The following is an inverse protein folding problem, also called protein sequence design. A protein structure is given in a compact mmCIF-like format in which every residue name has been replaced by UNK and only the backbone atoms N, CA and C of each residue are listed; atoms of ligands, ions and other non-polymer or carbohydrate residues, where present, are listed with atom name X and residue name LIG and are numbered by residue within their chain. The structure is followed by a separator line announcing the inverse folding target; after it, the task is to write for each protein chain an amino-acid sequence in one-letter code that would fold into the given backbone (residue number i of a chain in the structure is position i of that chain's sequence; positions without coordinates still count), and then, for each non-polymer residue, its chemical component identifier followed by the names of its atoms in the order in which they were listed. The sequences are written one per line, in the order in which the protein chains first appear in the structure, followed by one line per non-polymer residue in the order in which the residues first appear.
data_IF_007047143383
#
_entry.id   IF_007047143383
#
_cell.length_a   1.000
_cell.length_b   1.000
_cell.length_c   1.000
_cell.angle_alpha   90.00
_cell.angle_beta   90.00
_cell.angle_gamma   90.00
#
_symmetry.space_group_name_H-M   'P 1'
#
loop_
_entity.id
_entity.type
_entity.pdbx_description
1 polymer ?
#
# COMPACT_ATOMS: atom_id res chain seq x y z
N UNK A 1 -10.17 14.86 -33.37
CA UNK A 1 -10.81 15.39 -32.80
C UNK A 1 -11.40 15.25 -30.90
N UNK A 2 -11.21 16.21 -30.86
CA UNK A 2 -11.59 15.73 -29.15
C UNK A 2 -13.22 16.18 -28.62
N UNK A 3 -13.79 15.81 -28.51
CA UNK A 3 -15.32 16.50 -28.21
C UNK A 3 -15.78 16.82 -26.80
N UNK A 4 -16.08 17.89 -26.88
CA UNK A 4 -16.59 18.79 -25.57
C UNK A 4 -17.70 18.93 -25.51
N UNK A 5 -18.34 18.44 -23.85
CA UNK A 5 -19.44 18.73 -23.25
C UNK A 5 -19.08 19.75 -21.88
N UNK A 6 -19.62 20.76 -22.60
CA UNK A 6 -20.51 21.97 -21.87
C UNK A 6 -21.33 21.87 -20.19
N UNK A 7 -20.86 22.74 -19.74
CA UNK A 7 -20.68 22.49 -18.15
C UNK A 7 -22.11 22.87 -16.99
N UNK A 8 -23.13 22.95 -18.05
CA UNK A 8 -24.64 23.48 -17.61
C UNK A 8 -25.00 22.04 -16.26
N UNK A 9 -24.97 20.69 -16.04
CA UNK A 9 -25.48 19.75 -16.03
C UNK A 9 -24.93 19.73 -14.14
N UNK A 10 -24.54 20.43 -13.69
CA UNK A 10 -23.70 19.58 -12.01
C UNK A 10 -24.26 20.72 -10.82
N UNK A 11 -25.30 21.15 -11.40
CA UNK A 11 -26.33 22.33 -10.17
C UNK A 11 -27.55 21.79 -9.72
N UNK A 12 -27.87 20.88 -9.81
CA UNK A 12 -29.26 19.80 -9.86
C UNK A 12 -28.82 18.22 -9.11
N UNK A 13 -28.29 18.26 -8.35
CA UNK A 13 -29.15 17.85 -7.17
C UNK A 13 -28.28 17.39 -5.90
N UNK A 14 -27.71 18.40 -4.85
CA UNK A 14 -26.99 18.69 -3.38
C UNK A 14 -28.20 19.40 -2.75
N UNK A 15 -29.52 18.82 -2.85
CA UNK A 15 -30.29 19.16 -1.86
C UNK A 15 -31.51 17.88 -1.35
N UNK A 16 -31.22 17.80 -0.43
CA UNK A 16 -32.12 16.44 0.87
C UNK A 16 -30.98 15.42 1.16
N UNK A 17 -30.02 15.71 1.89
CA UNK A 17 -30.18 14.85 3.41
C UNK A 17 -30.24 15.42 4.67
N UNK A 18 -30.91 15.17 5.37
CA UNK A 18 -31.52 15.74 6.95
C UNK A 18 -30.53 15.19 7.79
N UNK A 19 -30.61 16.55 8.80
CA UNK A 19 -29.83 16.14 10.18
C UNK A 19 -30.35 15.41 10.87
N UNK A 20 -30.16 14.44 11.50
CA UNK A 20 -31.08 14.32 12.93
C UNK A 20 -30.27 12.79 13.63
N UNK A 21 -29.51 13.21 14.15
CA UNK A 21 -28.88 12.16 15.75
C UNK A 21 -28.38 13.15 16.74
N UNK A 22 -28.74 13.92 17.81
CA UNK A 22 -27.99 14.12 18.74
C UNK A 22 -29.54 13.93 19.31
N UNK A 23 -28.98 13.35 21.18
CA UNK A 23 -29.85 12.95 21.83
C UNK A 23 -30.50 11.50 21.58
N UNK A 24 -29.67 10.57 22.43
CA UNK A 24 -30.50 10.13 23.43
C UNK A 24 -29.99 9.30 24.26
N UNK A 25 -29.86 8.93 26.07
CA UNK A 25 -29.22 8.58 26.71
C UNK A 25 -29.61 6.99 27.57
N UNK A 26 -28.50 6.35 27.99
CA UNK A 26 -28.30 5.39 28.68
C UNK A 26 -29.04 3.70 28.88
N UNK A 27 -28.57 2.79 28.71
CA UNK A 27 -28.23 1.98 29.70
C UNK A 27 -27.85 0.60 29.79
N UNK A 28 -26.88 0.45 30.99
CA UNK A 28 -25.78 -0.63 31.08
C UNK A 28 -26.21 -2.23 30.36
N UNK A 29 -25.07 -3.05 30.27
CA UNK A 29 -24.87 -4.64 30.64
C UNK A 29 -23.33 -4.42 30.21
N UNK A 30 -22.94 -5.04 31.26
CA UNK A 30 -21.94 -5.92 31.58
C UNK A 30 -20.27 -6.04 31.12
N UNK A 31 -19.71 -5.52 32.00
CA UNK A 31 -18.03 -5.92 31.74
C UNK A 31 -17.43 -6.96 32.23
N UNK A 32 -16.99 -8.08 31.17
CA UNK A 32 -15.97 -9.37 31.86
C UNK A 32 -15.00 -9.13 31.57
N UNK A 33 -13.55 -9.68 32.68
CA UNK A 33 -12.06 -9.17 32.51
C UNK A 33 -11.40 -9.83 31.68
N UNK A 34 -10.76 -9.14 31.07
CA UNK A 34 -10.03 -10.41 30.17
C UNK A 34 -8.15 -9.59 30.67
N UNK A 35 -8.03 -10.37 31.14
CA UNK A 35 -6.64 -11.04 31.63
C UNK A 35 -5.28 -10.28 31.29
N UNK A 36 -4.65 -9.06 32.62
CA UNK A 36 -3.40 -8.36 32.80
C UNK A 36 -2.64 -9.13 31.97
N UNK A 37 -1.95 -8.96 30.60
CA UNK A 37 0.09 -9.19 30.81
C UNK A 37 0.71 -8.10 31.01
N UNK A 38 1.60 -8.81 31.53
CA UNK A 38 2.42 -7.88 32.88
C UNK A 38 2.93 -6.76 31.25
N UNK A 39 2.44 -5.01 31.62
CA UNK A 39 3.20 -4.13 31.13
C UNK A 39 4.42 -4.13 31.60
N UNK A 40 5.98 -5.11 30.89
CA UNK A 40 6.89 -4.33 30.68
C UNK A 40 7.19 -2.57 30.58
N UNK A 41 7.85 -2.49 31.44
CA UNK A 41 8.07 -1.04 31.67
C UNK A 41 8.90 -0.18 30.70
N UNK A 42 8.00 0.79 29.63
CA UNK A 42 8.66 1.21 28.70
C UNK A 42 9.61 2.17 28.99
N UNK A 43 11.19 1.71 28.59
CA UNK A 43 12.29 2.54 29.31
C UNK A 43 12.53 3.71 27.49
N UNK A 44 11.59 4.62 27.72
CA UNK A 44 12.50 5.55 26.32
C UNK A 44 14.15 6.26 27.22
N UNK A 45 15.31 5.58 26.00
CA UNK A 45 16.84 5.83 26.53
C UNK A 45 17.31 6.37 24.98
N UNK A 46 18.17 7.48 24.86
CA UNK A 46 18.62 7.65 23.40
C UNK A 46 19.70 6.57 22.94
N UNK A 47 19.73 6.18 21.44
CA UNK A 47 19.87 4.81 20.53
C UNK A 47 20.11 5.56 19.51
N UNK A 48 21.17 4.87 18.78
CA UNK A 48 21.55 4.52 17.53
C UNK A 48 21.06 3.48 17.04
N UNK A 49 20.14 3.82 15.90
CA UNK A 49 19.31 2.80 15.16
C UNK A 49 19.79 1.81 14.13
N UNK A 50 21.33 2.49 13.88
CA UNK A 50 22.64 1.82 12.93
C UNK A 50 23.07 0.66 13.79
N UNK A 51 23.51 0.43 15.42
CA UNK A 51 23.74 -0.27 16.28
C UNK A 51 22.98 -1.02 16.72
N UNK A 52 22.02 -0.43 17.72
CA UNK A 52 20.58 -1.27 18.20
C UNK A 52 20.52 -2.32 18.33
N UNK A 53 20.49 -3.43 19.50
CA UNK A 53 20.17 -5.05 19.28
C UNK A 53 18.85 -5.10 19.26
N UNK A 54 18.57 -6.54 19.27
CA UNK A 54 16.77 -6.53 19.36
C UNK A 54 16.47 -6.50 21.23
N UNK A 55 17.13 -6.39 21.64
CA UNK A 55 16.69 -6.63 23.12
C UNK A 55 16.86 -5.18 23.38
N UNK A 56 17.24 -4.18 22.90
CA UNK A 56 17.02 -2.56 22.76
C UNK A 56 16.08 -2.00 22.10
N UNK A 57 15.75 -2.60 21.12
CA UNK A 57 14.49 -2.13 20.63
C UNK A 57 13.18 -2.68 20.84
N UNK A 58 13.20 -3.58 21.62
CA UNK A 58 12.17 -4.40 22.55
C UNK A 58 12.05 -3.58 24.25
N UNK A 59 12.63 -3.09 24.23
CA UNK A 59 13.46 -2.02 25.74
C UNK A 59 12.16 -0.55 25.38
N UNK A 60 12.40 -0.13 23.89
CA UNK A 60 11.87 0.84 23.46
C UNK A 60 9.99 0.64 22.89
N UNK A 61 9.90 -0.57 23.59
CA UNK A 61 8.07 -1.22 23.52
C UNK A 61 8.02 -1.39 22.14
N UNK A 62 8.70 -2.02 21.08
CA UNK A 62 8.48 -2.42 20.07
C UNK A 62 8.38 -4.12 20.27
N UNK A 63 7.23 -4.58 19.29
CA UNK A 63 7.12 -6.12 19.42
C UNK A 63 8.23 -6.69 18.79
N UNK A 64 8.97 -7.93 19.37
CA UNK A 64 9.70 -9.19 18.57
C UNK A 64 9.83 -8.95 16.95
N UNK A 65 8.77 -9.11 16.50
CA UNK A 65 8.28 -8.69 14.83
C UNK A 65 9.07 -7.69 14.73
N UNK A 66 8.83 -5.96 15.35
CA UNK A 66 9.15 -4.96 14.49
C UNK A 66 10.98 -5.05 15.06
N UNK A 67 10.99 -5.17 15.86
CA UNK A 67 12.91 -5.22 16.03
C UNK A 67 13.02 -5.86 15.21
N UNK A 68 12.88 -7.44 14.73
CA UNK A 68 13.52 -8.32 14.11
C UNK A 68 13.49 -7.70 12.29
N UNK A 69 12.40 -6.75 11.89
CA UNK A 69 12.28 -6.14 10.68
C UNK A 69 13.26 -5.38 10.87
N UNK A 70 14.06 -4.41 11.40
CA UNK A 70 14.82 -3.49 11.80
C UNK A 70 15.91 -3.75 11.75
N UNK A 71 16.77 -5.12 12.25
CA UNK A 71 17.71 -5.85 12.08
C UNK A 71 17.72 -6.28 10.59
N UNK A 72 16.66 -6.95 9.93
CA UNK A 72 17.01 -7.08 8.65
C UNK A 72 17.08 -6.05 7.53
N UNK A 73 16.34 -4.91 8.10
CA UNK A 73 16.84 -3.86 6.81
C UNK A 73 18.38 -3.62 6.87
N UNK A 74 18.67 -3.93 8.42
CA UNK A 74 20.45 -3.06 8.33
C UNK A 74 21.00 -4.34 7.52
N UNK A 75 20.85 -5.61 7.89
CA UNK A 75 21.47 -6.70 7.42
C UNK A 75 21.55 -6.69 5.74
N UNK A 76 20.69 -6.10 5.18
CA UNK A 76 20.23 -6.07 3.85
C UNK A 76 20.91 -4.71 3.48
N UNK A 77 21.61 -4.28 4.04
CA UNK A 77 22.54 -2.92 4.03
C UNK A 77 21.47 -1.56 4.30
N UNK A 78 20.48 -1.71 4.61
CA UNK A 78 19.75 -0.16 5.06
C UNK A 78 20.65 0.79 6.25
N UNK A 79 20.61 1.68 6.04
CA UNK A 79 21.32 2.93 6.82
C UNK A 79 20.67 4.09 7.28
N UNK A 80 20.48 4.27 8.68
CA UNK A 80 19.45 5.44 8.85
C UNK A 80 20.89 6.55 8.99
N UNK A 81 20.07 7.39 8.17
CA UNK A 81 21.39 9.00 8.15
C UNK A 81 21.03 9.78 9.01
N UNK A 82 19.30 9.94 9.10
CA UNK A 82 18.91 10.83 9.81
C UNK A 82 17.99 10.43 10.71
N UNK A 83 17.01 10.57 11.92
CA UNK A 83 16.40 10.07 13.06
C UNK A 83 15.65 9.98 12.04
N UNK A 84 14.69 10.65 11.20
CA UNK A 84 13.60 11.09 10.15
C UNK A 84 13.91 9.63 9.41
N UNK A 85 15.00 8.47 9.28
CA UNK A 85 14.54 7.46 8.50
C UNK A 85 13.79 6.34 9.11
N UNK A 86 13.60 6.12 10.68
CA UNK A 86 13.00 5.41 11.12
C UNK A 86 11.38 4.93 10.13
N UNK A 87 11.19 6.43 9.48
CA UNK A 87 9.94 6.25 8.94
C UNK A 87 10.14 4.81 8.21
N UNK A 88 11.25 4.44 7.80
CA UNK A 88 11.25 3.55 6.32
C UNK A 88 11.10 2.36 6.96
N UNK A 89 10.39 2.34 7.98
CA UNK A 89 10.20 1.06 8.79
C UNK A 89 8.88 0.52 8.82
N UNK A 90 8.43 0.19 7.87
CA UNK A 90 6.73 -0.21 7.40
C UNK A 90 6.21 -0.97 8.60
N UNK A 91 6.97 -1.49 9.92
CA UNK A 91 6.17 -2.22 11.00
C UNK A 91 6.25 -1.54 11.89
N UNK A 92 6.69 -0.43 11.60
CA UNK A 92 6.46 0.68 13.10
C UNK A 92 4.87 1.70 12.73
N UNK A 93 4.36 2.06 13.29
CA UNK A 93 3.38 3.04 13.30
C UNK A 93 3.64 4.52 13.54
N UNK A 94 3.12 5.44 12.89
CA UNK A 94 3.62 6.93 12.84
C UNK A 94 3.72 7.28 14.21
N UNK A 95 2.45 6.87 15.01
CA UNK A 95 2.70 7.69 16.71
C UNK A 95 3.94 7.06 17.17
N UNK A 96 4.47 5.77 17.44
CA UNK A 96 5.16 5.08 18.10
C UNK A 96 6.65 5.32 17.32
N UNK A 97 6.63 5.88 16.18
CA UNK A 97 7.88 6.52 15.71
C UNK A 97 8.23 7.76 15.71
N UNK A 98 7.15 8.61 15.82
CA UNK A 98 6.42 9.92 16.49
C UNK A 98 7.34 9.70 18.19
N UNK A 99 7.07 9.32 18.78
CA UNK A 99 7.16 8.61 20.19
C UNK A 99 9.12 8.71 20.41
N UNK A 100 9.29 7.41 19.56
CA UNK A 100 11.04 7.02 19.42
C UNK A 100 12.10 8.59 18.75
N UNK A 101 11.38 9.18 17.84
CA UNK A 101 12.46 10.08 16.69
C UNK A 101 13.19 11.51 17.95
N UNK A 102 12.55 11.72 19.28
CA UNK A 102 13.66 12.35 20.05
C UNK A 102 14.71 11.77 21.05
N UNK A 103 14.86 10.52 20.82
CA UNK A 103 15.53 9.88 21.48
C UNK A 103 16.66 8.51 20.64
N UNK A 104 16.15 9.43 18.80
CA UNK A 104 17.74 8.98 18.24
C UNK A 104 18.55 9.61 18.15
N UNK A 105 19.77 9.10 18.52
CA UNK A 105 21.04 9.83 17.92
C UNK A 105 21.83 8.92 16.81
N UNK A 106 22.27 9.95 15.82
CA UNK A 106 22.85 8.69 14.86
C UNK A 106 24.05 9.13 14.57
N UNK A 107 25.15 8.47 15.21
CA UNK A 107 26.92 9.34 14.77
C UNK A 107 27.18 9.34 13.97
N UNK A 108 27.41 10.29 13.53
CA UNK A 108 27.92 10.88 12.45
C UNK A 108 28.87 10.50 12.23
N UNK A 109 29.89 9.78 11.28
CA UNK A 109 31.02 9.83 10.56
C UNK A 109 31.14 11.27 10.26
N UNK A 110 32.49 12.07 10.53
CA UNK A 110 32.42 13.48 10.20
C UNK A 110 32.88 13.60 8.78
N UNK A 111 32.13 14.38 8.33
CA UNK A 111 32.90 15.90 7.98
C UNK A 111 32.16 16.94 7.75
N UNK A 112 32.70 17.93 8.40
CA UNK A 112 32.67 19.83 7.98
C UNK A 112 31.29 20.27 8.03
N UNK A 113 30.67 21.20 9.21
CA UNK A 113 30.91 22.29 9.50
C UNK A 113 30.26 23.15 9.05
N UNK A 114 29.51 23.85 9.84
CA UNK A 114 29.36 25.22 10.76
C UNK A 114 28.10 25.93 10.91
N UNK A 115 27.81 26.40 12.65
CA UNK A 115 26.84 27.66 13.22
C UNK A 115 25.93 28.04 12.33
N UNK A 116 24.36 28.00 12.94
CA UNK A 116 24.64 28.88 13.73
C UNK A 116 22.72 29.09 14.24
N UNK A 117 21.84 28.92 15.39
CA UNK A 117 20.67 29.58 15.45
C UNK A 117 19.30 30.28 14.20
N UNK A 118 18.31 29.90 14.26
CA UNK A 118 17.38 30.65 14.28
C UNK A 118 15.92 29.99 14.07
N UNK A 119 15.37 30.02 14.73
CA UNK A 119 13.99 29.78 14.21
C UNK A 119 12.49 29.46 13.93
N UNK A 120 12.09 28.33 14.18
CA UNK A 120 10.74 27.43 13.36
C UNK A 120 9.65 28.14 12.90
N UNK A 121 9.78 28.11 11.30
CA UNK A 121 8.68 28.55 10.70
C UNK A 121 7.82 27.94 10.71
N UNK A 122 6.43 28.28 11.54
CA UNK A 122 5.34 27.76 11.47
C UNK A 122 4.96 27.63 9.92
N UNK A 123 4.27 26.70 9.45
CA UNK A 123 3.19 26.54 8.31
C UNK A 123 3.86 26.39 6.94
N UNK A 124 3.55 25.24 6.27
CA UNK A 124 3.29 25.16 4.64
C UNK A 124 4.78 24.85 4.40
N UNK A 125 5.60 23.99 3.42
CA UNK A 125 5.76 23.86 2.44
C UNK A 125 6.24 22.48 1.84
N UNK A 126 5.51 21.21 1.72
CA UNK A 126 6.24 20.15 1.47
C UNK A 126 6.23 20.42 -0.35
N UNK A 127 7.65 21.59 -0.01
CA UNK A 127 7.99 22.11 -1.51
C UNK A 127 9.08 20.30 -1.47
N UNK A 128 8.81 19.24 -2.14
CA UNK A 128 9.65 18.62 -3.19
C UNK A 128 8.92 18.06 -4.48
N UNK A 129 9.39 19.24 -5.77
CA UNK A 129 8.66 19.02 -6.73
C UNK A 129 9.71 19.23 -7.87
N UNK A 130 10.41 18.43 -7.33
CA UNK A 130 11.04 18.23 -8.99
C UNK A 130 9.57 17.40 -10.23
N UNK A 131 10.22 17.71 -11.41
CA UNK A 131 8.86 17.37 -12.39
C UNK A 131 9.27 15.96 -11.82
N UNK A 132 8.19 15.36 -12.03
CA UNK A 132 7.80 14.00 -11.77
C UNK A 132 8.46 12.92 -12.89
N UNK A 133 9.39 12.11 -12.66
CA UNK A 133 9.92 11.70 -13.10
C UNK A 133 9.24 10.79 -13.92
N UNK A 134 9.23 10.08 -15.01
CA UNK A 134 8.27 8.75 -15.92
C UNK A 134 8.65 7.51 -14.88
N UNK A 135 7.61 7.55 -14.35
CA UNK A 135 7.44 6.46 -13.19
C UNK A 135 6.90 4.92 -13.83
N UNK A 136 7.56 4.14 -13.67
CA UNK A 136 6.93 2.73 -14.03
C UNK A 136 6.56 1.99 -12.95
N UNK A 137 4.77 1.52 -13.24
CA UNK A 137 4.23 1.24 -12.25
C UNK A 137 4.24 -0.26 -11.46
N UNK A 138 4.98 -0.97 -12.66
CA UNK A 138 5.23 -2.45 -11.67
C UNK A 138 6.36 -2.66 -11.08
N UNK A 139 7.68 -1.76 -11.12
CA UNK A 139 8.79 -1.72 -10.46
C UNK A 139 8.81 -0.34 -9.33
N UNK A 140 8.37 0.62 -9.32
CA UNK A 140 8.38 1.67 -8.38
C UNK A 140 8.36 1.28 -6.92
N UNK A 141 9.11 2.08 -6.13
CA UNK A 141 8.67 1.23 -5.14
C UNK A 141 8.06 3.18 -4.13
N UNK A 142 7.94 3.35 -2.84
CA UNK A 142 7.05 3.76 -2.49
C UNK A 142 7.40 5.35 -2.77
N UNK A 143 8.94 5.87 -2.94
CA UNK A 143 9.27 7.11 -3.14
C UNK A 143 8.85 7.59 -4.04
N UNK A 144 9.19 6.72 -5.43
CA UNK A 144 8.54 7.02 -6.98
C UNK A 144 6.90 7.47 -6.56
N UNK A 145 6.32 6.76 -6.19
CA UNK A 145 4.86 7.19 -6.49
C UNK A 145 4.33 8.26 -5.18
N UNK A 146 5.03 8.27 -4.17
CA UNK A 146 5.24 9.84 -3.18
C UNK A 146 5.79 10.84 -3.93
N UNK A 147 6.28 10.71 -5.19
CA UNK A 147 6.80 12.37 -6.19
C UNK A 147 5.16 12.45 -7.37
N UNK A 148 4.28 11.63 -7.26
CA UNK A 148 3.42 12.06 -8.11
C UNK A 148 2.92 13.00 -7.31
N UNK A 149 2.04 13.76 -8.00
CA UNK A 149 1.21 14.99 -7.38
C UNK A 149 -0.38 13.88 -6.76
N UNK A 150 -0.87 14.93 -5.81
CA UNK A 150 -1.79 14.06 -5.44
C UNK A 150 -1.52 12.33 -4.72
N UNK A 151 -0.19 12.26 -4.83
CA UNK A 151 -0.07 10.33 -4.35
C UNK A 151 0.38 10.82 -2.69
N UNK A 152 0.12 10.60 -1.75
CA UNK A 152 0.48 10.82 -0.63
C UNK A 152 0.79 9.27 -0.42
N UNK A 153 1.74 9.06 1.06
CA UNK A 153 2.00 7.70 1.81
C UNK A 153 1.00 6.36 1.46
N UNK A 154 -0.22 7.06 1.76
CA UNK A 154 -1.60 6.65 2.12
C UNK A 154 -1.94 5.75 0.56
N UNK A 155 -1.59 6.30 -0.49
CA UNK A 155 -2.42 5.67 -1.67
C UNK A 155 -1.27 5.17 -2.16
N UNK A 156 0.30 5.62 -2.02
CA UNK A 156 1.26 4.86 -2.38
C UNK A 156 1.64 3.22 -1.82
N UNK A 157 1.01 3.37 -0.33
CA UNK A 157 0.91 1.93 -0.21
C UNK A 157 0.12 1.10 -0.79
N UNK A 158 -1.50 1.61 -1.01
CA UNK A 158 -2.06 1.46 -1.62
C UNK A 158 -1.80 0.55 -2.70
N UNK A 159 -1.36 1.31 -3.90
CA UNK A 159 -0.88 0.89 -5.08
C UNK A 159 -0.43 -0.09 -4.97
N UNK A 160 1.14 0.08 -4.05
CA UNK A 160 2.05 -1.08 -4.26
C UNK A 160 1.33 -2.31 -3.71
N UNK A 161 -0.08 -2.42 -2.76
CA UNK A 161 -0.54 -3.83 -2.42
C UNK A 161 -1.11 -4.23 -3.38
N UNK A 162 -2.20 -3.64 -4.42
CA UNK A 162 -3.39 -3.72 -4.96
C UNK A 162 -2.10 -4.26 -6.63
N UNK A 163 -1.23 -3.55 -7.25
CA UNK A 163 -0.05 -4.24 -8.13
C UNK A 163 0.25 -5.59 -7.51
N UNK A 164 1.02 -5.87 -6.36
CA UNK A 164 1.12 -7.04 -5.61
C UNK A 164 -0.06 -8.00 -5.84
N UNK A 165 -1.46 -7.83 -5.30
CA UNK A 165 -2.05 -8.30 -5.58
C UNK A 165 -2.97 -9.01 -6.98
N UNK A 166 -2.58 -7.86 -7.86
CA UNK A 166 -2.87 -8.86 -9.58
C UNK A 166 -1.79 -9.48 -10.25
N UNK A 167 -0.73 -9.42 -9.74
CA UNK A 167 1.04 -9.54 -10.21
C UNK A 167 1.12 -8.97 -10.84
N UNK A 168 0.93 -7.49 -10.68
CA UNK A 168 1.22 -6.56 -11.73
C UNK A 168 0.22 -5.41 -12.85
N UNK A 169 0.60 -4.67 -12.80
CA UNK A 169 -0.64 -3.80 -13.88
C UNK A 169 -0.60 -4.15 -15.16
N UNK A 170 -1.45 -4.38 -15.99
CA UNK A 170 -1.41 -4.35 -17.32
C UNK A 170 -2.00 -3.23 -18.13
N UNK A 171 -2.53 -2.16 -17.22
CA UNK A 171 -3.21 -1.44 -17.78
C UNK A 171 -2.84 -0.08 -16.80
N UNK A 172 -2.54 1.46 -17.52
CA UNK A 172 -2.23 2.20 -16.36
C UNK A 172 -3.59 2.81 -16.03
N UNK A 173 -4.92 2.64 -16.33
CA UNK A 173 -6.68 3.31 -16.42
C UNK A 173 -6.61 1.92 -14.81
N UNK A 174 -5.92 0.97 -14.48
CA UNK A 174 -6.15 0.00 -13.34
C UNK A 174 -5.42 1.04 -11.80
N UNK A 175 -4.92 1.76 -12.63
CA UNK A 175 -4.38 2.36 -11.05
C UNK A 175 -5.75 3.22 -10.36
N UNK A 176 -6.63 3.72 -11.11
CA UNK A 176 -8.23 4.17 -10.46
C UNK A 176 -8.81 3.12 -10.13
N UNK A 177 -8.64 1.92 -10.35
CA UNK A 177 -9.09 0.94 -9.45
C UNK A 177 -8.80 0.86 -8.11
N UNK A 178 -7.59 1.52 -7.56
CA UNK A 178 -6.81 1.51 -6.23
C UNK A 178 -7.54 2.48 -5.02
N UNK A 179 -8.60 1.92 -4.47
CA UNK A 179 -9.54 2.33 -3.25
C UNK A 179 -8.77 3.70 -3.05
N UNK A 180 -10.01 4.97 -3.20
CA UNK A 180 -9.95 6.36 -2.81
C UNK A 180 -8.76 6.83 -3.77
N UNK A 181 -8.34 6.54 -4.74
CA UNK A 181 -8.24 7.23 -5.52
C UNK A 181 -8.79 8.56 -6.38
N UNK A 182 -8.97 9.25 -6.24
CA UNK A 182 -10.15 10.24 -6.98
C UNK A 182 -9.64 10.35 -8.32
N UNK A 183 -10.64 10.63 -9.34
CA UNK A 183 -10.59 10.24 -10.59
C UNK A 183 -9.64 11.80 -11.06
N UNK A 184 -9.64 12.91 -10.69
CA UNK A 184 -8.79 14.19 -10.78
C UNK A 184 -7.49 13.89 -10.23
N UNK A 185 -7.14 12.88 -9.35
CA UNK A 185 -5.59 12.62 -8.85
C UNK A 185 -5.31 11.28 -10.19
N UNK A 186 -6.08 10.47 -10.92
CA UNK A 186 -5.48 9.64 -11.83
C UNK A 186 -5.28 10.62 -13.04
N UNK A 187 -6.15 11.44 -13.56
CA UNK A 187 -5.57 12.59 -14.82
C UNK A 187 -4.76 13.12 -14.47
N UNK A 188 -4.23 13.34 -13.22
CA UNK A 188 -2.91 14.55 -12.78
C UNK A 188 -2.10 13.52 -12.85
N UNK A 189 -2.10 12.29 -12.80
CA UNK A 189 -0.26 11.43 -12.63
C UNK A 189 -0.43 10.89 -13.95
N UNK A 190 -1.57 10.55 -14.88
CA UNK A 190 -1.27 9.88 -15.97
C UNK A 190 0.07 10.07 -16.94
N UNK A 191 0.10 11.49 -17.22
CA UNK A 191 1.57 11.52 -18.11
C UNK A 191 2.79 11.29 -17.82
N UNK A 192 2.78 10.70 -16.50
CA UNK A 192 4.32 10.47 -15.67
C UNK A 192 4.38 8.96 -15.54
N UNK A 193 2.87 8.21 -15.90
CA UNK A 193 3.30 6.93 -15.97
C UNK A 193 3.99 5.94 -16.94
N UNK A 194 4.27 5.35 -17.06
CA UNK A 194 4.96 4.08 -17.41
C UNK A 194 4.93 2.58 -17.38
N UNK A 195 4.40 1.23 -18.53
CA UNK A 195 4.02 0.19 -17.80
C UNK A 195 5.36 -0.68 -18.73
N UNK A 196 5.73 -1.87 -17.90
CA UNK A 196 6.48 -2.61 -18.30
C UNK A 196 5.83 -3.86 -18.08
N UNK A 197 5.17 -4.51 -19.21
CA UNK A 197 4.70 -5.92 -19.46
C UNK A 197 5.34 -6.96 -18.99
N UNK A 198 6.77 -6.88 -19.34
CA UNK A 198 7.61 -8.45 -18.81
C UNK A 198 7.79 -8.60 -17.35
N UNK A 199 7.35 -7.26 -16.49
CA UNK A 199 7.41 -7.37 -15.10
C UNK A 199 6.02 -7.89 -14.39
N UNK A 200 5.26 -8.54 -15.15
CA UNK A 200 3.81 -8.80 -14.77
C UNK A 200 3.76 -10.81 -14.55
N UNK A 201 3.83 -11.04 -13.18
CA UNK A 201 3.75 -12.23 -12.84
C UNK A 201 2.45 -13.03 -13.16
N UNK A 202 2.55 -14.38 -13.63
CA UNK A 202 0.97 -14.60 -14.41
C UNK A 202 1.25 -15.85 -13.63
N UNK A 203 -0.08 -16.08 -13.61
CA UNK A 203 -0.88 -17.25 -13.02
C UNK A 203 -0.60 -18.65 -13.47
N UNK A 204 0.16 -19.50 -12.79
CA UNK A 204 -0.67 -21.01 -13.74
C UNK A 204 -1.80 -21.44 -13.16
N UNK A 205 -2.54 -21.77 -14.12
CA UNK A 205 -4.11 -22.00 -13.83
C UNK A 205 -4.17 -23.20 -13.27
N UNK A 206 -2.72 -23.97 -14.33
CA UNK A 206 -3.50 -25.98 -14.10
C UNK A 206 -3.12 -26.04 -12.50
N UNK A 207 -1.85 -25.07 -11.87
CA UNK A 207 -1.79 -25.42 -10.78
C UNK A 207 -1.66 -24.66 -9.44
N UNK A 208 -2.34 -23.65 -9.75
CA UNK A 208 -2.98 -22.52 -8.79
C UNK A 208 -4.19 -23.53 -7.86
N UNK A 209 -3.97 -23.11 -6.79
CA UNK A 209 -5.14 -23.85 -5.80
C UNK A 209 -6.15 -22.54 -5.06
N UNK A 210 -7.55 -22.94 -4.90
CA UNK A 210 -8.60 -22.21 -4.86
C UNK A 210 -8.63 -20.78 -4.34
N UNK A 211 -7.57 -20.91 -2.96
CA UNK A 211 -7.14 -19.66 -2.26
C UNK A 211 -6.52 -18.93 -2.78
N UNK A 212 -5.48 -18.86 -3.46
CA UNK A 212 -4.02 -18.28 -3.96
C UNK A 212 -4.96 -17.55 -5.05
N UNK A 213 -5.72 -18.37 -5.97
CA UNK A 213 -6.56 -18.10 -6.88
C UNK A 213 -7.47 -17.06 -6.89
N UNK A 214 -8.31 -16.99 -5.66
CA UNK A 214 -9.34 -16.15 -5.41
C UNK A 214 -8.61 -14.82 -4.17
N UNK A 215 -7.60 -14.77 -3.79
CA UNK A 215 -6.49 -13.61 -3.60
C UNK A 215 -6.62 -12.32 -4.90
N UNK A 216 -6.75 -12.82 -6.00
CA UNK A 216 -6.52 -12.02 -7.41
C UNK A 216 -7.56 -11.21 -7.64
N UNK A 217 -8.08 -9.56 -7.46
CA UNK A 217 -8.96 -8.73 -7.23
C UNK A 217 -10.16 -8.50 -8.46
N UNK A 218 -9.69 -9.76 -9.79
CA UNK A 218 -10.69 -10.09 -10.56
C UNK A 218 -10.98 -11.74 -10.44
N UNK A 219 -10.76 -12.31 -9.26
CA UNK A 219 -11.04 -13.38 -9.36
C UNK A 219 -11.41 -13.79 -7.85
N UNK A 220 -12.61 -13.46 -7.26
CA UNK A 220 -13.30 -14.21 -6.02
C UNK A 220 -13.60 -15.42 -5.62
N UNK A 221 -13.09 -15.29 -4.59
CA UNK A 221 -13.63 -16.76 -3.90
C UNK A 221 -14.25 -17.74 -5.18
N UNK A 222 -15.45 -17.39 -5.27
CA UNK A 222 -16.87 -18.19 -5.62
C UNK A 222 -16.18 -18.49 -7.25
N UNK A 223 -16.03 -17.48 -8.63
CA UNK A 223 -15.10 -17.58 -9.54
C UNK A 223 -14.08 -18.28 -9.46
N UNK A 224 -13.11 -18.12 -8.73
CA UNK A 224 -11.92 -19.14 -8.35
C UNK A 224 -12.30 -20.58 -7.82
N UNK A 225 -13.04 -20.97 -7.00
CA UNK A 225 -13.62 -22.61 -6.79
C UNK A 225 -13.94 -23.38 -8.08
N UNK A 226 -14.74 -22.08 -9.11
CA UNK A 226 -15.48 -22.66 -10.30
C UNK A 226 -14.91 -22.76 -11.09
N UNK A 227 -13.46 -22.32 -11.18
CA UNK A 227 -12.30 -22.43 -12.58
C UNK A 227 -11.54 -23.77 -11.79
N UNK A 228 -11.55 -23.74 -10.79
CA UNK A 228 -10.59 -25.19 -9.79
C UNK A 228 -11.80 -26.49 -10.21
N UNK A 229 -12.82 -26.10 -10.04
CA UNK A 229 -13.69 -27.77 -10.02
C UNK A 229 -13.76 -27.81 -11.64
N UNK A 230 -13.92 -27.19 -12.43
CA UNK A 230 -13.92 -27.30 -13.88
C UNK A 230 -12.76 -27.37 -14.06
N UNK A 231 -11.57 -27.56 -14.11
CA UNK A 231 -10.07 -28.01 -14.72
C UNK A 231 -10.15 -29.38 -13.61
N UNK A 232 -9.98 -29.92 -12.52
CA UNK A 232 -10.48 -31.16 -11.72
C UNK A 232 -11.28 -32.07 -12.72
N UNK A 233 -12.57 -32.02 -13.00
CA UNK A 233 -13.22 -32.56 -13.87
C UNK A 233 -13.09 -32.84 -15.56
N UNK A 234 -12.62 -31.79 -15.66
CA UNK A 234 -11.92 -31.87 -17.35
C UNK A 234 -10.35 -31.86 -18.00
N UNK A 235 -9.79 -32.09 -17.01
CA UNK A 235 -8.00 -31.49 -17.29
C UNK A 235 -7.61 -30.46 -17.49
N UNK A 236 -6.66 -30.55 -17.46
CA UNK A 236 -5.83 -28.71 -17.65
C UNK A 236 -6.32 -28.21 -18.85
N UNK A 237 -6.24 -26.80 -18.38
CA UNK A 237 -6.59 -25.70 -19.76
C UNK A 237 -5.48 -25.62 -20.80
N UNK A 238 -5.44 -25.71 -21.67
CA UNK A 238 -4.39 -25.66 -22.48
C UNK A 238 -4.52 -24.00 -23.02
N UNK A 239 -5.76 -23.76 -23.26
CA UNK A 239 -5.64 -21.87 -23.83
C UNK A 239 -6.80 -20.97 -22.96
N UNK A 240 -6.75 -19.78 -23.02
CA UNK A 240 -7.91 -18.99 -22.67
C UNK A 240 -9.56 -19.39 -23.49
N UNK A 241 -9.49 -20.22 -24.42
CA UNK A 241 -10.58 -20.71 -24.89
C UNK A 241 -11.43 -21.64 -23.80
N UNK A 242 -10.70 -22.54 -23.46
CA UNK A 242 -10.84 -23.35 -22.46
C UNK A 242 -11.30 -23.49 -21.19
N UNK A 243 -11.48 -21.91 -20.77
CA UNK A 243 -11.97 -21.67 -19.68
C UNK A 243 -13.11 -20.62 -20.28
N UNK A 244 -13.68 -20.45 -21.40
CA UNK A 244 -15.07 -20.02 -21.63
C UNK A 244 -16.21 -21.01 -21.89
N UNK A 245 -15.31 -21.97 -21.41
CA UNK A 245 -16.54 -23.01 -21.59
C UNK A 245 -17.10 -23.40 -20.22
N UNK A 246 -16.81 -22.01 -19.34
CA UNK A 246 -17.42 -21.97 -17.94
C UNK A 246 -18.50 -20.94 -18.00
N UNK A 247 -19.66 -21.53 -18.41
CA UNK A 247 -20.67 -20.32 -18.81
C UNK A 247 -21.02 -19.20 -17.82
N UNK A 248 -20.39 -19.25 -16.64
CA UNK A 248 -20.82 -18.55 -15.43
C UNK A 248 -19.64 -17.33 -15.33
N UNK A 249 -18.87 -17.24 -16.40
CA UNK A 249 -17.74 -16.30 -16.92
C UNK A 249 -18.24 -15.70 -18.23
N UNK A 250 -17.77 -14.02 -17.70
CA UNK A 250 -18.36 -13.19 -18.79
C UNK A 250 -17.11 -12.70 -19.52
N UNK A 251 -17.27 -12.00 -20.38
CA UNK A 251 -16.71 -11.23 -21.56
C UNK A 251 -15.66 -10.47 -20.71
N UNK A 252 -15.89 -9.68 -19.96
CA UNK A 252 -15.76 -8.67 -19.10
C UNK A 252 -14.53 -9.30 -18.02
N UNK A 253 -14.91 -10.43 -17.55
CA UNK A 253 -13.91 -11.35 -16.56
C UNK A 253 -12.92 -11.57 -17.42
N UNK A 254 -13.01 -12.23 -18.91
CA UNK A 254 -12.20 -12.49 -19.46
C UNK A 254 -11.24 -11.82 -20.43
N UNK A 255 -11.54 -9.74 -20.49
CA UNK A 255 -10.76 -9.16 -20.87
C UNK A 255 -9.82 -8.70 -19.91
N UNK A 256 -10.32 -8.93 -18.31
CA UNK A 256 -9.27 -8.19 -17.17
C UNK A 256 -8.88 -9.61 -16.82
N UNK A 257 -8.39 -10.86 -16.98
CA UNK A 257 -7.91 -11.42 -16.64
C UNK A 257 -6.61 -12.29 -17.80
N UNK A 258 -7.24 -12.10 -19.05
CA UNK A 258 -6.54 -13.12 -20.25
C UNK A 258 -4.94 -12.53 -19.69
N UNK A 259 -4.44 -11.64 -19.44
CA UNK A 259 -3.09 -11.18 -19.49
C UNK A 259 -1.92 -11.42 -18.44
N UNK A 260 -3.24 -12.01 -16.96
CA UNK A 260 -2.50 -12.93 -15.86
C UNK A 260 -2.21 -14.32 -15.70
N UNK A 261 -3.25 -14.95 -16.80
CA UNK A 261 -2.93 -16.42 -17.09
C UNK A 261 -1.91 -16.87 -17.60
N UNK A 262 -1.34 -18.10 -16.86
CA UNK A 262 -0.70 -18.94 -17.86
C UNK A 262 -1.10 -20.74 -17.79
N UNK A 263 -0.76 -21.12 -19.45
CA UNK A 263 -1.56 -22.20 -19.26
C UNK A 263 -0.66 -23.37 -19.37
N UNK A 264 0.10 -24.11 -18.26
CA UNK A 264 1.36 -25.04 -18.54
C UNK A 264 0.73 -26.13 -18.53
#
# INVERSE_FOLDING_TARGET
MPVFYPSQEINILIKHFPEEILSKGKASESIKPVKNKLHKAISLFPFDPNTLNKAGWEKLGLSDKQAQVIINYRNKGGKFFKKEDLRKIYSLDSMKVQELLPYVIISKTEERSSFTNIEYPKEKNFRFKKAPEIIELNSSDSIGFISLNGIGPVYSKRIIKFREALGGFVRLEQISEVYGIPAETYVAILPYLKLDLSLVKKIDINSVNVNDLGKHPYIKYKRARTIINYRDQHGPFKSLSDLRNIHSLDEEFFSKIELYLEFR
#
